data_IF_458781371227
#
_entry.id   IF_458781371227
#
_cell.length_a   1.000
_cell.length_b   1.000
_cell.length_c   1.000
_cell.angle_alpha   90.00
_cell.angle_beta   90.00
_cell.angle_gamma   90.00
#
_symmetry.space_group_name_H-M   'P 1'
#
loop_
_entity.id
_entity.type
_entity.pdbx_description
1 polymer ?
#
# COMPACT_ATOMS: atom_id res chain seq x y z
N UNK A 1 -17.23 -2.45 36.62
CA UNK A 1 -16.82 -3.73 37.37
C UNK A 1 -15.32 -3.94 36.79
N UNK A 2 -13.85 -3.87 37.16
CA UNK A 2 -12.69 -3.71 36.69
C UNK A 2 -12.37 -5.47 36.22
N UNK A 3 -12.50 -6.09 35.38
CA UNK A 3 -12.68 -7.04 34.66
C UNK A 3 -11.22 -7.62 35.44
N UNK A 4 -11.19 -8.77 35.98
CA UNK A 4 -10.22 -9.40 36.38
C UNK A 4 -8.80 -9.77 35.50
N UNK A 5 -7.61 -9.34 35.50
CA UNK A 5 -6.67 -10.19 34.75
C UNK A 5 -7.03 -11.60 34.32
N UNK A 6 -7.02 -11.66 32.78
CA UNK A 6 -7.14 -12.79 32.37
C UNK A 6 -5.88 -13.67 32.32
N UNK A 7 -6.03 -15.02 32.96
CA UNK A 7 -4.69 -16.14 33.03
C UNK A 7 -4.64 -16.15 31.34
N UNK A 8 -3.11 -16.08 31.29
CA UNK A 8 -2.43 -16.64 29.77
C UNK A 8 -1.31 -16.89 30.16
N UNK A 9 -0.66 -18.37 29.23
CA UNK A 9 0.48 -18.73 29.47
C UNK A 9 1.54 -17.39 28.48
N UNK A 10 2.81 -18.30 29.08
CA UNK A 10 3.88 -16.64 28.62
C UNK A 10 3.80 -17.13 27.01
N UNK A 11 4.27 -18.10 26.08
CA UNK A 11 3.35 -18.13 24.79
C UNK A 11 2.24 -17.50 24.41
N UNK A 12 1.43 -17.23 24.91
CA UNK A 12 -0.16 -16.75 24.43
C UNK A 12 0.43 -14.82 25.04
N UNK A 13 0.51 -14.65 25.84
CA UNK A 13 1.48 -12.99 26.60
C UNK A 13 2.12 -12.56 25.41
N UNK A 14 2.79 -13.44 25.20
CA UNK A 14 3.89 -13.07 23.72
C UNK A 14 3.27 -12.91 22.20
N UNK A 15 2.56 -13.90 22.15
CA UNK A 15 1.54 -13.80 20.66
C UNK A 15 0.71 -12.35 20.89
N UNK A 16 -0.41 -12.41 21.74
CA UNK A 16 -1.20 -10.91 22.03
C UNK A 16 0.22 -9.89 21.85
N UNK A 17 0.90 -9.95 22.63
CA UNK A 17 1.81 -8.65 22.18
C UNK A 17 2.42 -8.56 20.89
N UNK A 18 2.33 -9.74 19.83
CA UNK A 18 2.92 -9.86 18.72
C UNK A 18 1.85 -9.48 17.48
N UNK A 19 0.50 -9.40 17.69
CA UNK A 19 -0.03 -9.24 17.72
C UNK A 19 -0.68 -7.94 17.72
N UNK A 20 -0.32 -6.89 18.69
CA UNK A 20 -0.63 -5.98 18.78
C UNK A 20 0.65 -5.18 18.19
N UNK A 21 2.01 -5.61 18.12
CA UNK A 21 2.88 -4.99 17.26
C UNK A 21 2.82 -4.72 15.73
N UNK A 22 2.23 -6.15 15.62
CA UNK A 22 2.20 -5.77 13.76
C UNK A 22 0.46 -5.01 13.73
N UNK A 23 -0.09 -4.37 14.77
CA UNK A 23 -1.48 -3.42 14.40
C UNK A 23 -0.70 -2.16 14.83
N UNK A 24 0.47 -2.20 15.03
CA UNK A 24 1.07 -1.06 15.30
C UNK A 24 0.89 -0.24 16.77
N UNK A 25 0.30 -0.95 17.71
CA UNK A 25 -0.41 -0.87 19.13
C UNK A 25 0.87 -2.02 19.97
N UNK A 26 2.01 -1.87 19.87
CA UNK A 26 3.27 -1.92 20.83
C UNK A 26 4.53 -1.48 20.66
N UNK A 27 5.57 -1.02 21.18
CA UNK A 27 6.65 -0.39 21.24
C UNK A 27 7.61 -1.23 20.23
N UNK A 28 7.72 -0.51 19.24
CA UNK A 28 8.71 -1.61 17.86
C UNK A 28 9.55 -2.10 18.28
N UNK A 29 10.87 -1.42 19.15
CA UNK A 29 11.72 -2.12 19.68
C UNK A 29 11.70 -3.58 20.67
N UNK A 30 10.46 -3.63 20.92
CA UNK A 30 10.31 -4.81 22.54
C UNK A 30 9.57 -5.63 21.03
N UNK A 31 8.74 -5.60 20.27
CA UNK A 31 8.37 -6.18 18.89
C UNK A 31 9.33 -6.71 18.52
N UNK A 32 10.54 -6.38 17.59
CA UNK A 32 11.35 -7.20 17.17
C UNK A 32 12.32 -7.73 17.93
N UNK A 33 12.41 -7.62 19.44
CA UNK A 33 13.00 -8.62 20.18
C UNK A 33 12.08 -10.02 20.34
N UNK A 34 10.23 -10.06 20.32
CA UNK A 34 9.72 -10.76 20.25
C UNK A 34 9.88 -11.78 18.90
N UNK A 35 10.34 -10.92 17.47
CA UNK A 35 9.99 -11.70 16.39
C UNK A 35 11.67 -12.52 16.60
N UNK A 36 12.64 -12.07 17.16
CA UNK A 36 13.96 -12.78 17.73
C UNK A 36 13.95 -13.74 18.51
N UNK A 37 13.06 -14.18 19.43
CA UNK A 37 12.63 -14.72 20.28
C UNK A 37 12.04 -16.17 19.92
N UNK A 38 12.49 -17.27 20.47
CA UNK A 38 11.07 -18.82 20.19
C UNK A 38 10.73 -19.05 21.24
N UNK A 39 9.68 -19.75 20.99
CA UNK A 39 8.99 -20.11 22.11
C UNK A 39 8.42 -21.68 21.84
N UNK A 40 8.45 -22.79 22.73
CA UNK A 40 7.50 -23.74 22.57
C UNK A 40 6.25 -23.70 22.04
N UNK A 41 5.65 -24.08 21.12
CA UNK A 41 4.29 -24.18 20.48
C UNK A 41 3.30 -24.83 21.70
N UNK A 42 2.59 -24.42 21.59
CA UNK A 42 1.44 -25.32 22.74
C UNK A 42 0.32 -26.10 21.65
N UNK A 43 -0.13 -26.85 22.28
CA UNK A 43 -1.07 -27.76 21.06
C UNK A 43 -2.44 -27.27 20.52
N UNK A 44 -3.01 -26.16 21.65
CA UNK A 44 -4.03 -25.38 21.41
C UNK A 44 -3.89 -24.04 22.32
N UNK A 45 -4.02 -23.09 21.56
CA UNK A 45 -4.54 -21.32 22.54
C UNK A 45 -5.70 -21.92 23.62
N UNK A 46 -5.67 -20.96 24.59
CA UNK A 46 -6.52 -21.05 25.46
C UNK A 46 -7.73 -20.08 25.27
N UNK A 47 -9.16 -20.28 25.49
CA UNK A 47 -9.76 -19.41 25.12
C UNK A 47 -9.75 -17.57 25.11
N UNK A 48 -9.20 -17.63 26.05
CA UNK A 48 -8.46 -16.15 26.37
C UNK A 48 -8.12 -15.44 25.80
N UNK A 49 -7.02 -16.13 25.21
CA UNK A 49 -5.73 -15.74 24.12
C UNK A 49 -6.77 -15.44 22.78
N UNK A 50 -7.40 -16.64 22.24
CA UNK A 50 -8.36 -16.15 20.61
C UNK A 50 -9.40 -15.09 20.91
N UNK A 51 -9.84 -15.02 22.00
CA UNK A 51 -10.91 -13.99 21.97
C UNK A 51 -10.10 -12.69 22.62
N UNK A 52 -8.73 -12.93 22.79
CA UNK A 52 -7.71 -11.65 22.96
C UNK A 52 -7.40 -11.34 20.97
N UNK A 53 -7.23 -12.12 20.84
CA UNK A 53 -6.39 -11.96 19.28
C UNK A 53 -7.60 -11.91 18.57
N UNK A 54 -8.99 -12.32 18.64
CA UNK A 54 -10.33 -11.63 17.81
C UNK A 54 -10.73 -10.22 18.40
N UNK A 55 -10.63 -9.85 19.51
CA UNK A 55 -10.84 -8.44 19.60
C UNK A 55 -9.60 -7.41 19.58
N UNK A 56 -8.66 -7.90 19.21
CA UNK A 56 -7.47 -6.70 19.21
C UNK A 56 -7.53 -6.55 17.20
N UNK A 57 -7.83 -7.74 16.65
CA UNK A 57 -7.65 -7.53 15.56
C UNK A 57 -9.20 -6.96 14.98
N UNK A 58 -10.14 -7.13 15.72
CA UNK A 58 -11.41 -6.48 15.46
C UNK A 58 -11.26 -5.00 15.27
N UNK A 59 -11.35 -4.32 16.46
CA UNK A 59 -10.62 -2.74 16.95
C UNK A 59 -10.09 -2.33 16.56
N UNK A 60 -8.37 -3.13 16.34
CA UNK A 60 -7.46 -1.96 15.97
C UNK A 60 -6.89 -2.12 14.57
N UNK A 61 -7.72 -3.17 13.48
CA UNK A 61 -8.15 -2.58 11.88
C UNK A 61 -9.29 -2.08 11.99
N UNK A 62 -10.20 -1.41 12.65
CA UNK A 62 -10.82 -0.88 12.51
C UNK A 62 -10.64 0.58 12.65
N UNK A 63 -9.81 0.83 14.14
CA UNK A 63 -9.79 1.99 14.78
C UNK A 63 -7.93 2.51 13.11
N UNK A 64 -7.34 1.82 12.60
CA UNK A 64 -6.69 2.07 11.83
C UNK A 64 -7.38 2.97 10.51
N UNK A 65 -8.38 2.07 9.99
CA UNK A 65 -9.10 2.74 9.11
C UNK A 65 -9.52 3.62 8.95
N UNK A 66 -10.20 3.75 10.56
CA UNK A 66 -10.80 5.04 10.46
C UNK A 66 -10.05 6.37 10.41
N UNK A 67 -8.65 6.17 11.18
CA UNK A 67 -7.39 7.12 11.23
C UNK A 67 -6.68 7.19 9.54
N UNK A 68 -6.61 6.33 9.34
CA UNK A 68 -6.75 6.38 7.41
C UNK A 68 -6.91 7.19 6.70
N UNK A 69 -8.35 7.19 7.35
CA UNK A 69 -9.29 8.28 6.32
C UNK A 69 -10.73 7.61 6.57
N UNK A 70 -10.99 6.94 6.95
CA UNK A 70 -12.78 6.64 7.15
C UNK A 70 -13.56 7.65 7.76
N UNK A 71 -12.91 7.95 8.73
CA UNK A 71 -13.95 9.40 9.50
C UNK A 71 -13.92 10.63 8.91
N UNK A 72 -13.16 10.74 7.63
CA UNK A 72 -13.25 11.89 7.14
C UNK A 72 -14.53 11.84 6.21
N UNK A 73 -15.49 13.10 5.71
CA UNK A 73 -16.74 13.41 4.93
C UNK A 73 -16.08 13.25 3.56
N UNK A 74 -15.88 12.28 2.87
CA UNK A 74 -15.71 11.60 1.34
C UNK A 74 -16.63 11.29 0.84
N UNK A 75 -16.00 11.50 -0.76
CA UNK A 75 -17.11 11.21 -2.21
C UNK A 75 -16.65 10.01 -2.92
N UNK A 76 -17.31 9.19 -2.93
CA UNK A 76 -16.82 7.79 -3.71
C UNK A 76 -18.37 7.47 -4.32
N UNK A 77 -17.48 6.49 -5.59
CA UNK A 77 -18.97 5.90 -6.40
C UNK A 77 -19.22 4.45 -5.76
N UNK A 78 -20.27 4.72 -5.88
CA UNK A 78 -21.18 3.27 -5.11
C UNK A 78 -22.23 3.11 -6.48
N UNK A 79 -21.90 1.69 -7.17
CA UNK A 79 -23.34 1.74 -7.79
C UNK A 79 -22.73 2.60 -9.28
N UNK A 80 -22.02 3.04 -9.54
CA UNK A 80 -21.86 4.08 -10.09
C UNK A 80 -21.78 5.91 -9.92
N UNK A 81 -22.73 5.72 -8.65
CA UNK A 81 -23.17 7.09 -8.04
C UNK A 81 -21.82 7.98 -7.06
N UNK A 82 -21.69 9.05 -7.44
CA UNK A 82 -21.17 9.47 -5.97
C UNK A 82 -22.10 9.37 -4.97
N UNK A 83 -21.54 8.98 -3.92
CA UNK A 83 -22.14 8.79 -2.36
C UNK A 83 -21.10 9.39 -1.22
N UNK A 84 -21.62 10.53 -0.66
CA UNK A 84 -21.01 11.72 0.12
C UNK A 84 -21.38 11.30 1.47
N UNK A 85 -20.74 10.96 2.36
CA UNK A 85 -20.50 10.56 4.18
C UNK A 85 -19.17 9.98 4.37
N UNK A 86 -18.73 9.43 5.29
CA UNK A 86 -17.97 9.11 5.99
C UNK A 86 -17.73 7.27 5.72
N UNK A 87 -17.09 6.50 5.76
CA UNK A 87 -16.78 5.52 5.22
C UNK A 87 -18.72 4.59 5.82
N UNK A 88 -18.64 4.56 7.09
CA UNK A 88 -19.98 3.80 7.26
C UNK A 88 -21.24 4.40 7.36
N UNK A 89 -20.95 5.61 7.03
CA UNK A 89 -22.44 6.17 6.43
C UNK A 89 -22.54 6.16 4.91
N UNK A 90 -21.55 5.44 4.01
CA UNK A 90 -22.13 5.26 2.44
C UNK A 90 -22.32 3.80 2.28
N UNK A 91 -21.35 3.30 3.08
CA UNK A 91 -21.15 1.55 2.78
C UNK A 91 -22.16 0.67 3.79
N UNK A 92 -22.75 0.12 3.82
CA UNK A 92 -23.79 -1.09 4.90
C UNK A 92 -22.48 -2.06 5.60
N UNK A 93 -22.82 -2.19 6.92
CA UNK A 93 -22.45 -3.04 7.81
C UNK A 93 -21.72 -4.40 7.13
N UNK A 94 -22.69 -5.01 6.96
CA UNK A 94 -22.09 -6.60 5.97
C UNK A 94 -20.95 -6.02 4.82
N UNK A 95 -21.14 -5.16 3.86
CA UNK A 95 -20.56 -4.88 3.01
C UNK A 95 -19.09 -4.33 3.39
N UNK A 96 -18.84 -4.17 4.94
CA UNK A 96 -17.53 -3.48 5.36
C UNK A 96 -17.05 -4.42 7.04
N UNK A 97 -17.57 -5.79 6.98
CA UNK A 97 -17.75 -6.67 8.04
C UNK A 97 -16.18 -7.33 7.54
N UNK A 98 -14.79 -7.03 8.76
CA UNK A 98 -13.94 -7.77 8.49
C UNK A 98 -14.06 -8.63 8.80
N UNK A 99 -13.84 -9.80 7.91
CA UNK A 99 -13.65 -11.20 7.55
C UNK A 99 -12.51 -11.74 7.91
N UNK A 100 -11.51 -12.83 8.58
CA UNK A 100 -10.50 -13.25 8.73
C UNK A 100 -10.53 -14.92 8.75
N UNK A 101 -9.94 -15.18 7.70
CA UNK A 101 -8.86 -16.80 7.23
C UNK A 101 -8.53 -17.27 8.85
N UNK A 102 -8.48 -18.14 9.02
CA UNK A 102 -7.49 -19.41 10.02
C UNK A 102 -5.94 -18.86 9.97
N UNK A 103 -5.41 -18.26 8.65
CA UNK A 103 -4.31 -18.01 7.89
C UNK A 103 -3.10 -16.74 8.67
N UNK A 104 -4.31 -15.94 9.87
CA UNK A 104 -3.97 -14.74 10.70
C UNK A 104 -3.28 -15.19 11.66
N UNK A 105 -4.00 -16.69 12.77
CA UNK A 105 -4.12 -16.85 13.12
C UNK A 105 -2.57 -17.70 13.56
N UNK A 106 -2.55 -18.71 12.28
CA UNK A 106 -1.37 -19.17 12.23
C UNK A 106 0.04 -19.17 11.58
N UNK A 107 0.39 -17.57 11.35
CA UNK A 107 1.25 -16.76 11.25
C UNK A 107 1.76 -16.46 12.36
N UNK A 108 0.70 -15.75 13.39
CA UNK A 108 1.03 -15.53 14.68
C UNK A 108 1.43 -16.51 15.15
N UNK A 109 0.86 -17.90 15.48
CA UNK A 109 1.76 -19.43 16.19
C UNK A 109 2.98 -19.36 15.07
N UNK A 110 2.88 -18.85 14.30
CA UNK A 110 4.42 -19.60 13.50
C UNK A 110 5.29 -18.37 14.07
N UNK A 111 5.35 -16.98 13.91
CA UNK A 111 5.88 -15.90 14.33
C UNK A 111 6.12 -15.51 16.19
N UNK A 112 5.41 -16.32 16.70
CA UNK A 112 6.34 -16.60 18.48
C UNK A 112 6.54 -17.69 18.22
N UNK A 113 6.74 -19.44 17.30
CA UNK A 113 7.25 -20.02 17.86
C UNK A 113 8.44 -20.00 17.51
N UNK A 114 8.63 -20.06 16.43
CA UNK A 114 9.73 -19.06 15.62
C UNK A 114 10.97 -17.75 15.69
N UNK A 115 12.33 -18.03 15.59
CA UNK A 115 12.82 -16.74 15.44
C UNK A 115 13.09 -16.18 14.03
N UNK A 116 11.97 -15.48 13.66
CA UNK A 116 11.78 -15.20 11.93
C UNK A 116 12.85 -15.03 11.34
N UNK A 117 13.92 -14.46 11.98
CA UNK A 117 15.10 -14.05 10.90
C UNK A 117 15.97 -15.52 10.49
N UNK A 118 15.98 -16.53 11.37
CA UNK A 118 16.59 -17.54 11.29
C UNK A 118 15.72 -19.13 11.24
N UNK A 119 14.81 -18.73 11.11
CA UNK A 119 13.81 -20.12 10.94
C UNK A 119 13.60 -20.82 9.89
N UNK A 120 13.94 -22.07 10.23
CA UNK A 120 13.94 -23.26 9.00
C UNK A 120 12.25 -23.75 9.10
N UNK A 121 11.55 -23.61 10.08
CA UNK A 121 9.95 -24.11 9.47
C UNK A 121 9.62 -23.19 9.08
N UNK A 122 8.67 -23.85 7.77
CA UNK A 122 8.05 -22.72 7.12
C UNK A 122 6.88 -23.13 7.10
N UNK A 123 6.23 -21.93 7.15
CA UNK A 123 5.09 -21.15 7.12
C UNK A 123 4.61 -20.48 5.89
N UNK A 124 3.58 -20.07 5.17
CA UNK A 124 2.89 -19.46 4.17
C UNK A 124 1.28 -19.52 4.18
N UNK A 125 0.70 -18.80 3.26
CA UNK A 125 -0.34 -18.81 3.47
C UNK A 125 -0.84 -18.73 1.41
N UNK A 126 -1.62 -19.22 1.02
CA UNK A 126 -1.53 -19.62 -0.49
C UNK A 126 -2.73 -17.85 -0.68
N UNK A 127 -2.06 -17.08 -1.33
CA UNK A 127 -2.91 -15.77 -2.35
C UNK A 127 -4.11 -15.41 -2.74
N UNK A 128 -5.12 -16.79 -2.55
CA UNK A 128 -5.90 -17.15 -2.80
C UNK A 128 -7.12 -17.52 -2.12
N UNK A 129 -6.36 -18.09 -0.73
CA UNK A 129 -6.91 -18.25 0.03
C UNK A 129 -7.12 -17.17 0.87
N UNK A 130 -6.49 -16.36 0.87
CA UNK A 130 -6.52 -14.87 1.74
C UNK A 130 -7.76 -13.83 1.51
N UNK A 131 -8.63 -13.84 2.23
CA UNK A 131 -9.73 -12.99 2.94
C UNK A 131 -9.33 -11.12 2.67
N UNK A 132 -10.24 -10.30 2.47
CA UNK A 132 -9.40 -8.61 2.34
C UNK A 132 -9.15 -8.41 3.36
N UNK A 133 -9.64 -9.06 4.82
CA UNK A 133 -8.79 -8.61 6.01
C UNK A 133 -7.68 -9.28 6.44
N UNK A 134 -7.12 -10.29 5.75
CA UNK A 134 -5.93 -10.88 5.94
C UNK A 134 -4.71 -10.25 5.17
N UNK A 135 -5.13 -10.09 4.33
CA UNK A 135 -4.21 -9.11 2.82
C UNK A 135 -4.11 -7.55 4.04
N UNK A 136 -4.92 -7.45 4.40
CA UNK A 136 -5.04 -5.93 5.03
C UNK A 136 -3.67 -6.45 6.32
N UNK A 137 -4.30 -7.01 7.00
CA UNK A 137 -3.69 -7.70 8.27
C UNK A 137 -2.20 -7.91 7.61
N UNK A 138 -2.26 -8.42 6.75
CA UNK A 138 -0.06 -8.96 6.43
C UNK A 138 0.51 -7.75 5.60
N UNK A 139 -0.67 -6.63 5.66
CA UNK A 139 0.56 -5.68 4.69
C UNK A 139 0.30 -4.98 5.93
N UNK A 140 -0.22 -4.70 7.24
CA UNK A 140 -0.12 -3.84 8.46
C UNK A 140 1.26 -4.71 9.39
N UNK A 141 1.60 -6.03 9.24
CA UNK A 141 2.51 -6.72 9.99
C UNK A 141 3.61 -6.43 9.19
N UNK A 142 4.06 -6.62 7.53
CA UNK A 142 4.63 -6.43 7.02
C UNK A 142 5.25 -5.12 7.14
N UNK A 143 4.51 -3.60 7.18
CA UNK A 143 4.86 -2.27 7.67
C UNK A 143 5.61 -2.23 9.02
N UNK A 144 4.87 -2.80 10.29
CA UNK A 144 5.86 -2.66 11.66
C UNK A 144 7.27 -3.51 11.32
N UNK A 145 7.38 -4.24 10.28
CA UNK A 145 8.47 -5.07 10.48
C UNK A 145 9.38 -4.57 9.38
N UNK A 146 9.03 -4.32 8.48
CA UNK A 146 10.27 -3.30 8.03
C UNK A 146 11.25 -2.58 8.05
N UNK A 147 11.27 -1.89 9.10
CA UNK A 147 12.69 -1.37 9.35
C UNK A 147 13.62 -2.40 10.18
N UNK A 148 13.53 -3.51 10.34
CA UNK A 148 14.01 -4.13 10.68
C UNK A 148 14.42 -5.66 8.98
N UNK A 149 15.44 -4.99 8.62
CA UNK A 149 15.59 -5.75 7.15
C UNK A 149 16.14 -7.25 7.12
N UNK A 150 15.99 -7.71 8.01
CA UNK A 150 16.31 -9.22 8.06
C UNK A 150 15.06 -10.06 8.39
N UNK A 151 14.06 -9.34 8.84
CA UNK A 151 12.93 -9.82 9.17
C UNK A 151 12.48 -9.74 7.85
N UNK A 152 12.09 -8.27 7.42
CA UNK A 152 11.48 -7.85 5.72
C UNK A 152 12.16 -9.07 4.86
N UNK A 153 12.87 -9.35 4.84
CA UNK A 153 13.80 -9.96 3.62
C UNK A 153 13.30 -11.59 3.82
N UNK A 154 12.97 -11.84 5.05
CA UNK A 154 12.05 -13.14 5.27
C UNK A 154 10.79 -13.10 4.25
N UNK A 155 10.12 -12.25 5.33
CA UNK A 155 8.73 -12.11 5.23
C UNK A 155 8.47 -11.56 3.13
N UNK A 156 9.06 -11.09 2.64
CA UNK A 156 9.11 -10.96 1.31
C UNK A 156 8.96 -11.99 0.66
N UNK A 157 9.69 -13.44 0.58
CA UNK A 157 9.86 -14.01 0.25
C UNK A 157 8.56 -15.40 0.27
N UNK A 158 7.45 -14.51 1.71
CA UNK A 158 6.32 -15.66 1.53
C UNK A 158 5.19 -14.70 0.58
N UNK A 159 4.68 -16.06 0.03
CA UNK A 159 3.50 -15.85 -0.96
C UNK A 159 2.35 -14.90 -0.26
N UNK A 160 2.29 -14.76 0.90
CA UNK A 160 0.95 -14.15 1.68
C UNK A 160 1.55 -12.15 1.44
N UNK A 161 2.74 -12.58 1.78
CA UNK A 161 3.29 -10.61 1.78
C UNK A 161 3.61 -10.19 0.17
N UNK A 162 4.14 -11.21 -0.95
CA UNK A 162 4.84 -11.00 -1.92
C UNK A 162 4.24 -10.37 -3.10
N UNK A 163 2.43 -11.13 -3.10
CA UNK A 163 1.60 -11.16 -3.56
C UNK A 163 0.43 -10.38 -3.38
N UNK A 164 0.88 -10.10 -2.08
CA UNK A 164 -0.33 -8.56 -1.05
C UNK A 164 -0.37 -7.66 -1.91
N UNK A 165 -1.74 -7.23 -1.76
CA UNK A 165 -2.50 -5.70 -2.99
C UNK A 165 -1.50 -4.35 -2.63
N UNK A 166 -2.04 -4.37 -0.95
CA UNK A 166 -2.02 -3.58 -0.59
C UNK A 166 -0.33 -3.01 -0.46
N UNK A 167 0.31 -4.14 0.58
CA UNK A 167 1.89 -4.27 0.57
C UNK A 167 2.45 -3.57 -1.37
N UNK A 168 1.90 -4.28 -2.39
CA UNK A 168 2.18 -3.74 -3.10
C UNK A 168 1.96 -1.94 -3.37
N UNK A 169 0.85 -1.87 -3.29
CA UNK A 169 0.70 -0.46 -3.27
C UNK A 169 1.18 0.79 -2.33
N UNK A 170 1.59 0.32 -1.59
CA UNK A 170 2.44 1.47 -0.14
C UNK A 170 3.78 0.78 -0.44
N UNK A 171 4.52 0.07 -0.60
CA UNK A 171 5.52 -0.64 -0.87
C UNK A 171 6.55 -1.32 -2.47
N UNK A 172 5.78 -1.24 -3.09
CA UNK A 172 6.49 -1.57 -4.48
C UNK A 172 7.86 -2.20 -4.33
N UNK A 173 8.52 -1.24 -4.22
CA UNK A 173 10.17 -1.42 -3.88
C UNK A 173 10.77 -2.27 -3.14
N UNK A 174 10.36 -2.41 -1.66
CA UNK A 174 10.51 -3.73 -0.91
C UNK A 174 9.74 -5.29 -1.15
N UNK A 175 9.10 -4.81 -2.08
CA UNK A 175 8.82 -6.49 -2.42
C UNK A 175 9.00 -6.81 -3.69
N UNK A 176 9.12 -6.02 -4.39
CA UNK A 176 9.63 -6.09 -6.05
C UNK A 176 11.21 -6.78 -5.49
N UNK A 177 11.83 -8.43 -6.50
CA UNK A 177 12.90 -9.17 -6.50
C UNK A 177 13.88 -8.42 -6.97
N UNK A 178 14.42 -8.58 -7.62
CA UNK A 178 16.24 -8.14 -8.54
C UNK A 178 15.62 -8.12 -9.98
N UNK A 179 14.76 -9.37 -10.09
CA UNK A 179 14.24 -9.28 -11.36
C UNK A 179 13.33 -8.66 -11.72
N UNK A 180 12.68 -8.81 -13.05
CA UNK A 180 11.54 -8.06 -13.44
C UNK A 180 10.18 -7.53 -12.38
N UNK A 181 9.68 -7.15 -12.08
CA UNK A 181 8.95 -6.68 -11.64
C UNK A 181 7.39 -6.89 -11.78
N UNK A 182 7.27 -7.81 -10.91
CA UNK A 182 5.74 -8.97 -11.19
C UNK A 182 4.25 -8.35 -9.81
N UNK A 183 3.81 -7.35 -10.51
CA UNK A 183 2.54 -6.51 -9.30
C UNK A 183 1.64 -8.03 -9.49
N UNK A 184 1.15 -8.05 -8.41
CA UNK A 184 -0.12 -8.94 -8.33
C UNK A 184 -1.36 -8.45 -9.05
N UNK A 185 -2.04 -8.59 -9.63
CA UNK A 185 -3.48 -8.65 -10.10
C UNK A 185 -4.14 -7.89 -9.10
N UNK A 186 -4.53 -6.29 -9.60
CA UNK A 186 -5.56 -5.69 -8.78
C UNK A 186 -6.84 -5.49 -8.83
N UNK A 187 -7.42 -6.23 -9.27
CA UNK A 187 -9.19 -6.17 -10.54
C UNK A 187 -9.61 -6.37 -8.64
N UNK A 188 -9.22 -7.40 -7.81
CA UNK A 188 -9.84 -7.65 -6.43
C UNK A 188 -10.09 -6.41 -5.68
N UNK A 189 -9.45 -5.65 -5.95
CA UNK A 189 -9.48 -4.31 -5.04
C UNK A 189 -10.12 -3.06 -5.28
N UNK A 190 -11.36 -3.23 -6.60
CA UNK A 190 -11.99 -2.37 -6.38
C UNK A 190 -13.57 -2.77 -6.45
N UNK A 191 -13.64 -3.85 -5.18
CA UNK A 191 -15.26 -4.48 -5.30
C UNK A 191 -14.82 -4.75 -3.75
N UNK A 192 -16.10 -5.09 -3.16
CA UNK A 192 -16.43 -5.44 -1.61
C UNK A 192 -15.88 -4.91 -1.01
N UNK A 193 -14.97 -5.40 0.04
CA UNK A 193 -14.14 -5.07 1.28
C UNK A 193 -13.04 -4.53 1.10
N UNK A 194 -12.37 -4.83 0.26
CA UNK A 194 -10.91 -4.11 -0.34
C UNK A 194 -11.33 -2.75 -0.67
N UNK A 195 -12.23 -2.47 -1.40
CA UNK A 195 -12.79 -1.05 -2.18
C UNK A 195 -13.04 0.00 -1.17
N UNK A 196 -13.83 -0.86 0.27
CA UNK A 196 -14.10 0.06 1.05
C UNK A 196 -12.79 0.59 1.82
N UNK A 197 -12.12 -0.66 2.06
CA UNK A 197 -10.60 -0.31 2.96
C UNK A 197 -9.58 0.57 1.62
N UNK A 198 -9.36 0.51 0.60
CA UNK A 198 -8.94 1.52 -0.54
C UNK A 198 -9.23 3.27 -0.06
N UNK A 199 -10.87 3.28 -0.17
CA UNK A 199 -11.39 4.78 0.15
C UNK A 199 -10.93 5.17 1.58
N UNK A 200 -10.94 4.52 2.56
CA UNK A 200 -10.25 5.01 4.16
C UNK A 200 -8.58 4.78 3.89
N UNK A 201 -8.06 4.21 3.04
CA UNK A 201 -6.37 4.42 3.00
C UNK A 201 -5.67 5.49 1.71
N UNK A 202 -6.53 6.09 1.51
CA UNK A 202 -6.49 7.43 -0.11
C UNK A 202 -5.32 8.38 0.54
N UNK A 203 -5.64 8.90 1.98
CA UNK A 203 -5.31 9.92 2.90
C UNK A 203 -3.79 9.60 2.87
N UNK A 204 -3.73 8.52 3.64
CA UNK A 204 -2.49 7.71 3.99
C UNK A 204 -1.38 7.16 2.48
N UNK A 205 -2.07 6.66 1.83
CA UNK A 205 -1.15 6.30 0.56
C UNK A 205 -1.07 7.62 -0.21
N UNK A 206 -1.81 8.64 -0.20
CA UNK A 206 -1.13 9.95 -0.98
C UNK A 206 0.04 10.30 -0.35
N UNK A 207 0.48 10.34 1.49
CA UNK A 207 1.12 11.07 2.18
C UNK A 207 2.15 9.64 2.00
N UNK A 208 2.04 8.56 1.70
CA UNK A 208 3.15 7.82 1.52
C UNK A 208 4.24 7.87 0.29
N UNK A 209 3.54 8.03 -0.84
CA UNK A 209 3.82 8.04 -2.53
C UNK A 209 4.73 9.56 -1.97
N UNK A 210 4.21 10.63 -1.25
CA UNK A 210 4.79 11.94 -1.36
C UNK A 210 6.25 11.83 -0.28
N UNK A 211 6.35 10.75 0.55
CA UNK A 211 7.33 10.73 1.20
C UNK A 211 8.51 9.72 0.38
N UNK A 212 7.86 8.85 -0.43
CA UNK A 212 9.00 7.76 -1.45
C UNK A 212 9.12 8.88 -2.28
N UNK A 213 8.78 9.56 -3.37
CA UNK A 213 9.21 9.96 -4.15
C UNK A 213 9.99 11.46 -3.53
N UNK A 214 10.33 11.75 -2.24
CA UNK A 214 10.90 13.19 -1.63
C UNK A 214 12.13 12.04 -1.24
N UNK A 215 12.42 10.91 -0.70
CA UNK A 215 13.58 10.22 -0.45
C UNK A 215 14.20 9.55 -1.20
N UNK A 216 13.88 9.56 -2.57
CA UNK A 216 14.74 9.40 -3.74
C UNK A 216 15.71 10.08 -3.95
N UNK A 217 15.73 11.55 -3.75
CA UNK A 217 17.25 12.36 -3.53
C UNK A 217 18.35 11.90 -2.84
N UNK A 218 17.87 11.14 -1.93
CA UNK A 218 19.01 10.61 -1.16
C UNK A 218 19.46 9.05 -1.42
N UNK A 219 18.82 8.55 -2.37
CA UNK A 219 19.50 7.39 -2.98
C UNK A 219 20.76 7.24 -3.49
N UNK A 220 21.92 7.02 -3.24
CA UNK A 220 23.18 7.41 -3.86
C UNK A 220 23.35 5.66 -4.73
N UNK A 221 22.91 4.29 -4.54
CA UNK A 221 22.62 3.49 -5.10
C UNK A 221 21.80 3.40 -6.51
N UNK A 222 22.84 3.14 -7.56
CA UNK A 222 22.07 3.37 -9.19
C UNK A 222 21.45 2.17 -9.31
N UNK A 223 21.65 0.69 -8.81
CA UNK A 223 20.43 -0.37 -8.95
C UNK A 223 19.48 -0.18 -8.10
N UNK A 224 19.42 0.33 -6.92
CA UNK A 224 18.33 0.56 -5.82
C UNK A 224 17.70 1.62 -6.22
N UNK A 225 18.54 2.99 -6.62
CA UNK A 225 17.30 3.39 -7.51
C UNK A 225 16.20 2.97 -8.80
N UNK A 226 17.14 1.95 -9.86
CA UNK A 226 16.41 1.65 -10.62
C UNK A 226 15.54 0.54 -10.47
N UNK A 227 15.50 -0.36 -9.48
CA UNK A 227 14.63 -1.39 -8.91
C UNK A 227 13.63 -0.62 -7.92
N UNK A 228 13.50 0.19 -7.68
CA UNK A 228 12.41 0.91 -6.82
C UNK A 228 11.88 2.03 -7.87
N UNK A 229 12.49 2.48 -8.79
CA UNK A 229 11.49 3.15 -9.72
C UNK A 229 10.81 2.08 -10.40
N UNK A 230 11.61 0.54 -11.13
CA UNK A 230 10.79 0.10 -11.89
C UNK A 230 9.31 -0.53 -11.32
N UNK A 231 9.58 -1.05 -10.05
CA UNK A 231 8.78 -1.71 -9.26
C UNK A 231 7.56 -0.86 -8.86
N UNK A 232 7.96 0.49 -8.63
CA UNK A 232 6.72 1.42 -8.35
C UNK A 232 5.97 1.91 -9.72
N UNK A 233 6.89 2.43 -11.03
CA UNK A 233 6.12 2.08 -12.08
C UNK A 233 5.39 0.83 -12.63
N UNK A 234 5.92 -0.65 -12.45
CA UNK A 234 4.69 -1.72 -12.73
C UNK A 234 3.95 -1.56 -11.97
N UNK A 235 3.96 -1.56 -10.34
CA UNK A 235 2.66 -1.39 -9.58
C UNK A 235 1.63 -0.47 -9.90
N UNK A 236 2.04 0.74 -9.74
CA UNK A 236 0.95 1.55 -10.53
C UNK A 236 0.55 2.06 -11.72
N UNK A 237 1.36 1.50 -12.39
CA UNK A 237 0.60 0.65 -14.16
C UNK A 237 -0.51 -0.10 -13.75
N UNK A 238 0.04 -1.26 -12.91
CA UNK A 238 -1.27 -2.35 -12.94
C UNK A 238 -2.29 -2.13 -12.30
N UNK A 239 -2.22 -1.00 -11.32
CA UNK A 239 -3.53 -0.91 -10.44
C UNK A 239 -3.81 0.51 -11.04
N UNK A 240 -3.65 1.30 -11.76
CA UNK A 240 -4.33 2.26 -12.71
C UNK A 240 -5.06 1.56 -13.84
N UNK A 241 -4.54 0.32 -14.58
CA UNK A 241 -5.15 -0.40 -15.10
C UNK A 241 -6.77 -0.90 -15.11
N UNK A 242 -6.23 -1.35 -13.87
CA UNK A 242 -7.25 -2.28 -12.88
C UNK A 242 -8.31 -1.48 -12.46
N UNK A 243 -8.15 -0.29 -11.72
CA UNK A 243 -8.58 0.87 -11.58
C UNK A 243 -9.70 1.35 -12.79
N UNK A 244 -9.03 1.86 -14.35
CA UNK A 244 -9.74 2.26 -14.94
C UNK A 244 -10.82 1.05 -15.38
N UNK A 245 -10.67 -0.06 -15.67
CA UNK A 245 -10.92 -1.22 -16.22
C UNK A 245 -12.61 -1.56 -15.68
N UNK A 246 -12.46 -1.32 -13.88
CA UNK A 246 -13.43 -1.38 -12.83
C UNK A 246 -14.15 -0.12 -12.91
N UNK A 247 -14.05 1.49 -13.91
CA UNK A 247 -14.76 2.39 -13.56
C UNK A 247 -14.72 2.97 -12.25
N UNK A 248 -13.64 3.25 -11.34
CA UNK A 248 -13.43 3.29 -10.18
C UNK A 248 -12.56 4.45 -9.94
N UNK A 249 -12.34 5.48 -10.90
CA UNK A 249 -11.50 6.53 -11.00
C UNK A 249 -11.34 6.64 -9.82
N UNK A 250 -11.73 6.92 -8.98
CA UNK A 250 -12.23 7.49 -7.51
C UNK A 250 -11.37 6.94 -6.14
N UNK A 251 -11.05 5.86 -6.73
CA UNK A 251 -9.84 5.14 -5.77
C UNK A 251 -8.40 5.26 -6.37
N UNK A 252 -8.43 5.68 -7.42
CA UNK A 252 -6.82 5.89 -7.74
C UNK A 252 -6.50 7.78 -7.52
N UNK A 253 -7.20 8.30 -6.79
CA UNK A 253 -7.01 9.68 -6.28
C UNK A 253 -5.92 9.75 -5.54
N UNK A 254 -5.05 8.72 -5.04
CA UNK A 254 -4.30 9.40 -3.92
C UNK A 254 -3.13 9.15 -4.88
N UNK A 255 -3.08 9.15 -6.41
CA UNK A 255 -1.80 9.46 -7.09
C UNK A 255 -1.96 10.63 -7.63
N UNK A 256 -2.89 11.19 -8.13
CA UNK A 256 -3.59 12.53 -8.41
C UNK A 256 -2.66 13.25 -7.14
N UNK A 257 -3.07 13.10 -5.99
CA UNK A 257 -3.03 13.86 -4.82
C UNK A 257 -1.24 13.92 -4.62
N UNK A 258 -0.51 12.78 -4.78
CA UNK A 258 0.37 12.45 -4.52
C UNK A 258 1.64 13.29 -5.68
N UNK A 259 0.94 13.38 -7.25
CA UNK A 259 1.51 14.55 -8.03
C UNK A 259 1.51 15.75 -7.75
N UNK A 260 -0.17 15.87 -7.49
CA UNK A 260 -0.40 17.31 -6.89
C UNK A 260 0.68 18.04 -5.71
N UNK A 261 0.71 17.34 -4.82
CA UNK A 261 1.69 17.62 -3.45
C UNK A 261 3.20 18.01 -4.01
N UNK A 262 3.15 16.81 -4.60
CA UNK A 262 4.98 17.07 -5.28
C UNK A 262 5.03 17.99 -5.69
N UNK A 263 4.76 18.50 -6.70
CA UNK A 263 4.71 19.79 -8.03
C UNK A 263 4.25 20.95 -7.63
N UNK A 264 3.99 21.17 -6.07
CA UNK A 264 3.66 22.22 -5.40
C UNK A 264 4.65 23.06 -5.53
N UNK A 265 5.80 23.03 -5.35
CA UNK A 265 6.59 23.72 -6.18
C UNK A 265 7.56 23.25 -7.52
N UNK A 266 8.12 24.57 -8.36
CA UNK A 266 8.74 23.65 -9.46
C UNK A 266 10.08 22.84 -9.29
N UNK A 267 9.91 21.24 -9.91
CA UNK A 267 10.90 20.36 -9.39
C UNK A 267 12.08 20.31 -10.41
N UNK A 268 13.06 20.51 -10.42
CA UNK A 268 14.41 20.24 -11.13
C UNK A 268 14.96 18.92 -11.45
N UNK A 269 15.45 17.68 -12.62
CA UNK A 269 15.89 16.70 -12.29
C UNK A 269 16.56 16.22 -10.81
N UNK A 270 17.23 17.21 -10.88
CA UNK A 270 18.21 17.08 -10.12
C UNK A 270 17.19 16.56 -8.32
N UNK A 271 16.15 16.90 -8.09
CA UNK A 271 15.33 16.95 -6.94
C UNK A 271 15.61 15.22 -6.93
N UNK A 272 14.98 14.08 -7.71
CA UNK A 272 15.11 12.85 -7.55
C UNK A 272 16.23 12.10 -7.65
N UNK A 273 17.40 12.94 -8.69
CA UNK A 273 18.89 12.16 -9.42
C UNK A 273 19.92 12.92 -8.31
N UNK A 274 19.79 13.48 -7.53
CA UNK A 274 21.29 13.95 -6.78
C UNK A 274 21.80 13.32 -5.62
N UNK A 275 20.75 12.43 -5.51
CA UNK A 275 21.81 11.40 -4.74
C UNK A 275 22.62 10.21 -5.20
N UNK A 276 22.69 9.85 -6.64
CA UNK A 276 23.65 9.47 -7.25
C UNK A 276 25.15 9.51 -7.34
N UNK A 277 25.33 8.43 -6.92
CA UNK A 277 26.87 9.06 -6.22
C UNK A 277 27.38 8.05 -7.43
N UNK A 278 28.68 8.05 -7.71
CA UNK A 278 30.14 7.34 -8.38
C UNK A 278 29.72 7.84 -9.96
N UNK A 279 30.56 6.93 -10.91
CA UNK A 279 30.34 7.06 -12.39
C UNK A 279 29.09 6.47 -12.74
N UNK A 280 28.14 5.79 -12.05
CA UNK A 280 26.91 5.22 -12.04
C UNK A 280 27.63 3.85 -13.49
N UNK A 281 26.18 3.19 -14.25
CA UNK A 281 26.15 2.50 -15.19
C UNK A 281 27.61 2.50 -16.03
N UNK A 282 27.85 1.62 -16.53
CA UNK A 282 28.91 2.04 -17.82
C UNK A 282 28.27 2.46 -19.04
N UNK A 283 27.02 1.71 -19.28
CA UNK A 283 26.61 2.07 -20.18
C UNK A 283 25.19 2.89 -20.12
N UNK A 284 25.33 3.71 -21.26
CA UNK A 284 24.28 5.19 -21.60
C UNK A 284 22.86 5.16 -21.38
N UNK A 285 22.31 3.77 -22.01
CA UNK A 285 21.34 3.61 -21.83
C UNK A 285 20.54 2.61 -20.55
N UNK A 286 21.40 2.20 -20.08
CA UNK A 286 21.32 2.11 -18.11
C UNK A 286 21.26 3.28 -18.04
N UNK A 287 22.47 4.09 -17.79
CA UNK A 287 22.00 5.33 -17.16
C UNK A 287 20.72 5.90 -17.02
N UNK A 288 20.35 6.43 -18.37
CA UNK A 288 18.89 6.48 -18.94
C UNK A 288 17.52 6.16 -18.14
N UNK A 289 17.97 4.71 -18.11
CA UNK A 289 16.71 3.58 -17.66
C UNK A 289 16.41 4.02 -15.83
N UNK A 290 17.64 3.68 -15.22
CA UNK A 290 17.64 4.66 -13.89
C UNK A 290 17.01 5.71 -13.48
N UNK A 291 17.54 6.98 -14.65
CA UNK A 291 16.77 8.06 -14.74
C UNK A 291 15.66 7.92 -14.80
N UNK A 292 14.86 7.32 -15.99
CA UNK A 292 13.20 7.44 -16.11
C UNK A 292 12.66 6.57 -14.80
N UNK A 293 13.41 5.46 -14.31
CA UNK A 293 12.86 4.86 -12.90
C UNK A 293 12.52 5.87 -12.09
N UNK A 294 13.68 6.48 -11.69
CA UNK A 294 13.31 7.69 -10.84
C UNK A 294 11.77 8.60 -10.62
N UNK A 295 11.41 9.05 -11.79
CA UNK A 295 10.12 9.68 -12.19
C UNK A 295 9.05 8.82 -12.25
N UNK A 296 8.84 7.40 -11.73
CA UNK A 296 7.97 7.04 -11.84
C UNK A 296 6.51 7.36 -11.78
N UNK A 297 6.43 7.78 -10.21
CA UNK A 297 5.07 8.63 -10.11
C UNK A 297 4.83 9.75 -10.60
N UNK A 298 5.85 10.44 -11.40
CA UNK A 298 5.22 11.73 -11.93
C UNK A 298 4.80 11.59 -13.73
N UNK A 299 5.67 10.12 -14.27
CA UNK A 299 4.93 9.44 -15.16
C UNK A 299 3.65 9.11 -15.31
N UNK A 300 3.25 8.88 -14.51
CA UNK A 300 1.39 8.10 -14.22
C UNK A 300 0.70 9.51 -14.39
N UNK A 301 1.06 10.63 -14.25
CA UNK A 301 0.10 11.62 -14.98
C UNK A 301 -0.48 11.75 -16.33
N UNK A 302 0.42 11.25 -17.20
CA UNK A 302 -0.22 11.32 -18.72
C UNK A 302 -1.27 9.88 -18.90
N UNK A 303 -0.60 8.98 -17.60
CA UNK A 303 -2.38 8.10 -17.93
C UNK A 303 -3.60 8.60 -16.79
N UNK A 304 -3.46 9.41 -16.15
CA UNK A 304 -4.35 10.63 -15.41
C UNK A 304 -4.74 11.58 -16.41
N UNK A 305 -4.02 12.10 -17.62
CA UNK A 305 -4.20 13.20 -18.30
C UNK A 305 -5.08 12.89 -19.13
N UNK A 306 -5.06 11.64 -20.27
CA UNK A 306 -5.75 10.72 -20.73
C UNK A 306 -6.99 10.14 -20.39
N UNK A 307 -7.00 9.86 -19.19
CA UNK A 307 -8.55 9.60 -18.46
C UNK A 307 -9.34 11.17 -18.50
N UNK A 308 -8.87 11.91 -18.17
CA UNK A 308 -9.52 13.35 -17.98
C UNK A 308 -9.70 13.83 -19.68
N UNK A 309 -9.34 13.77 -20.33
CA UNK A 309 -9.88 14.02 -21.75
C UNK A 309 -11.05 13.11 -22.11
N UNK A 310 -10.71 11.94 -21.78
CA UNK A 310 -11.74 10.59 -21.86
C UNK A 310 -12.98 11.18 -21.18
N UNK A 311 -13.16 11.46 -20.47
CA UNK A 311 -14.16 12.06 -19.20
C UNK A 311 -14.34 13.40 -19.30
N UNK A 312 -14.21 14.30 -20.04
CA UNK A 312 -14.43 15.72 -21.26
C UNK A 312 -15.28 15.12 -22.11
N UNK A 313 -14.79 14.13 -22.77
CA UNK A 313 -15.98 13.39 -23.66
C UNK A 313 -17.15 12.44 -23.48
N UNK A 314 -17.35 13.02 -22.20
CA UNK A 314 -19.17 11.89 -21.71
C UNK A 314 -19.40 13.13 -21.32
N UNK A 315 -20.64 12.60 -22.63
CA UNK A 315 -21.97 13.53 -22.30
C UNK A 315 -22.55 13.64 -20.91
N UNK A 316 -24.03 14.62 -21.33
CA UNK A 316 -24.61 14.29 -20.21
C UNK A 316 -25.90 13.14 -19.75
N UNK A 317 -25.97 12.73 -21.09
CA UNK A 317 -26.86 11.13 -21.01
C UNK A 317 -26.07 9.93 -21.38
N UNK A 318 -24.84 9.93 -21.39
CA UNK A 318 -23.67 8.81 -21.14
C UNK A 318 -24.16 8.00 -19.90
N UNK A 319 -23.60 7.19 -20.67
CA UNK A 319 -23.10 5.74 -19.26
C UNK A 319 -21.88 6.50 -18.43
N UNK A 320 -21.49 6.61 -17.19
CA UNK A 320 -20.43 7.11 -16.47
C UNK A 320 -20.34 8.38 -16.51
N UNK A 321 -21.71 9.28 -16.52
CA UNK A 321 -21.40 10.73 -16.72
C UNK A 321 -21.25 10.83 -14.87
N UNK A 322 -21.66 10.30 -14.12
CA UNK A 322 -21.74 10.63 -12.61
C UNK A 322 -20.41 10.35 -12.38
N UNK A 323 -19.81 9.49 -12.73
CA UNK A 323 -17.84 8.85 -12.42
C UNK A 323 -17.33 10.33 -13.16
N UNK A 324 -17.38 10.82 -14.53
CA UNK A 324 -16.94 11.44 -15.08
C UNK A 324 -16.94 13.26 -14.32
N UNK A 325 -18.15 13.22 -13.75
CA UNK A 325 -18.11 14.47 -13.09
C UNK A 325 -17.65 14.01 -11.68
N UNK A 326 -17.10 13.24 -10.71
CA UNK A 326 -16.25 12.96 -9.81
C UNK A 326 -15.25 13.47 -10.05
N UNK A 327 -14.66 12.82 -11.27
CA UNK A 327 -13.39 12.82 -11.46
C UNK A 327 -13.07 14.16 -11.98
N UNK A 328 -13.69 15.00 -12.72
CA UNK A 328 -13.49 16.36 -13.05
C UNK A 328 -13.33 17.54 -12.26
N UNK A 329 -14.46 17.00 -11.39
CA UNK A 329 -13.83 18.02 -10.12
C UNK A 329 -12.91 17.61 -9.20
N UNK A 330 -12.37 15.89 -8.87
CA UNK A 330 -11.12 15.81 -8.32
C UNK A 330 -10.11 16.75 -9.40
N UNK A 331 -9.86 16.68 -9.98
CA UNK A 331 -9.00 16.99 -10.87
C UNK A 331 -8.67 18.39 -11.50
N UNK A 332 -9.99 19.01 -11.09
CA UNK A 332 -9.84 20.51 -10.93
C UNK A 332 -9.40 20.72 -9.56
N UNK A 333 -9.76 20.52 -8.58
CA UNK A 333 -9.31 20.36 -7.25
C UNK A 333 -7.93 20.53 -7.10
N UNK A 334 -7.64 19.09 -7.51
CA UNK A 334 -5.99 19.20 -7.38
C UNK A 334 -5.01 19.63 -8.39
N UNK A 335 -5.82 20.63 -9.67
CA UNK A 335 -4.92 21.79 -10.33
C UNK A 335 -3.82 21.06 -11.55
N UNK A 336 -5.14 19.46 -11.71
CA UNK A 336 -4.69 18.93 -12.55
C UNK A 336 -4.13 18.99 -13.83
N UNK A 337 -4.48 20.06 -14.85
CA UNK A 337 -3.90 20.41 -15.72
C UNK A 337 -2.63 20.86 -15.30
N UNK A 338 -2.41 22.29 -14.79
CA UNK A 338 -1.31 22.35 -14.03
C UNK A 338 -0.11 21.68 -13.68
N UNK A 339 -0.33 20.80 -12.97
CA UNK A 339 0.34 19.36 -12.40
C UNK A 339 0.97 18.26 -13.29
N UNK A 340 0.20 18.02 -14.62
CA UNK A 340 0.42 16.93 -15.44
C UNK A 340 1.42 17.81 -16.61
N UNK A 341 1.10 19.33 -16.80
CA UNK A 341 2.29 19.61 -17.68
C UNK A 341 3.30 20.17 -16.66
N UNK A 342 3.64 20.30 -15.74
CA UNK A 342 4.76 20.29 -14.82
C UNK A 342 5.27 18.54 -14.32
N UNK A 343 4.78 17.52 -14.50
CA UNK A 343 4.69 16.09 -14.37
C UNK A 343 5.64 15.88 -15.75
N UNK A 344 5.17 16.43 -16.78
CA UNK A 344 5.80 16.72 -18.41
C UNK A 344 6.88 17.04 -18.48
N UNK A 345 6.76 17.98 -18.28
CA UNK A 345 8.49 18.92 -18.08
C UNK A 345 9.65 18.08 -17.20
N UNK A 346 9.01 18.30 -16.20
CA UNK A 346 10.23 16.80 -15.43
C UNK A 346 10.90 15.81 -16.20
N UNK A 347 9.56 15.06 -16.86
CA UNK A 347 10.06 13.91 -17.42
C UNK A 347 10.57 13.99 -19.38
N UNK A 348 10.35 14.90 -19.43
CA UNK A 348 10.84 15.96 -20.61
C UNK A 348 12.39 16.11 -20.48
N UNK A 349 12.71 16.92 -18.98
CA UNK A 349 13.84 17.55 -18.61
C UNK A 349 14.94 15.75 -18.39
N UNK A 350 14.12 15.00 -18.68
CA UNK A 350 15.50 13.57 -17.78
C UNK A 350 15.51 13.36 -19.50
N UNK A 351 14.33 13.22 -20.00
CA UNK A 351 14.71 12.65 -21.60
C UNK A 351 14.72 13.23 -22.22
N UNK A 352 15.86 13.92 -22.82
CA UNK A 352 15.53 14.67 -23.65
C UNK A 352 15.94 14.49 -25.16
N UNK A 353 16.45 13.13 -25.51
CA UNK A 353 16.42 12.62 -26.72
C UNK A 353 14.65 11.32 -27.42
N UNK A 354 13.72 12.50 -26.73
CA UNK A 354 12.79 11.55 -27.09
C UNK A 354 12.27 12.68 -28.86
N UNK A 355 13.00 12.87 -29.08
CA UNK A 355 12.73 13.95 -30.66
C UNK A 355 12.94 12.81 -31.60
#
# INVERSE_FOLDING_TARGET
>A
MTDAPRPLSKFEADLIRLVRFCLGRFPAEDGYKLLRTSHTRPACLSRNAVELVQDSLAKACVLFLVRAGGWRADRHLRSGQPKSGRAWDRTPLDERALTFSPHVVEFLLWATAERVHDTRTPWDAPPADLTAADEFFFWLAFEACRPDPEVAAVLRRKAAFRSNRFAWLGSAADLADEAEPAPPDFAPMFAGERAVMLECLQPLLTQRWLRAERAKGQIDDWRRMRQQGRAEAAGLAAYLGAAESAGRPDLARFVLHANAGLFQNDLLPAFWTSGLGGPGPARLADRLDTQRAAVALPRQMAVLASWQEKYRAVGYFDEGYAASQLWKQDWEAAGGDRVAARARAAVEAIEPLRT
#
